data_IF_441949650042
#
_entry.id   IF_441949650042
#
_cell.length_a   1.000
_cell.length_b   1.000
_cell.length_c   1.000
_cell.angle_alpha   90.00
_cell.angle_beta   90.00
_cell.angle_gamma   90.00
#
_symmetry.space_group_name_H-M   'P 1'
#
loop_
_entity.id
_entity.type
_entity.pdbx_description
1 polymer ?
#
# COMPACT_ATOMS: atom_id res chain seq x y z
N UNK A 1 9.18 -0.24 20.26
CA UNK A 1 7.96 -0.54 19.63
C UNK A 1 6.98 -0.19 19.91
N UNK A 2 6.56 0.32 21.39
CA UNK A 2 5.21 0.91 21.42
C UNK A 2 5.11 2.32 20.99
N UNK A 3 6.20 3.20 21.06
CA UNK A 3 5.79 4.28 19.81
C UNK A 3 5.91 4.26 18.83
N UNK A 4 5.89 3.53 17.88
CA UNK A 4 5.60 3.19 16.13
C UNK A 4 4.48 2.84 16.26
N UNK A 5 3.98 1.34 17.52
CA UNK A 5 2.50 0.91 17.56
C UNK A 5 1.06 1.98 17.98
N UNK A 6 1.58 3.14 18.65
CA UNK A 6 0.63 3.94 19.19
C UNK A 6 1.20 5.25 17.68
N UNK A 7 1.80 5.11 17.57
CA UNK A 7 1.65 6.20 15.84
C UNK A 7 0.51 5.51 15.07
N UNK A 8 1.35 4.32 14.46
CA UNK A 8 0.03 3.46 13.53
C UNK A 8 -1.26 3.64 14.26
N UNK A 9 -1.31 2.84 14.86
CA UNK A 9 -2.85 3.09 16.29
C UNK A 9 -3.38 4.41 15.51
N UNK A 10 -3.05 5.77 16.27
CA UNK A 10 -3.61 7.06 15.79
C UNK A 10 -3.72 7.44 14.69
N UNK A 11 -2.85 6.81 13.88
CA UNK A 11 -3.15 6.96 12.17
C UNK A 11 -4.54 6.52 11.80
N UNK A 12 -4.03 5.35 12.08
CA UNK A 12 -5.35 4.27 11.62
C UNK A 12 -6.88 4.40 12.22
N UNK A 13 -6.69 4.94 13.81
CA UNK A 13 -7.49 5.63 14.01
C UNK A 13 -8.56 6.54 13.41
N UNK A 14 -7.45 7.56 13.03
CA UNK A 14 -7.84 9.12 12.44
C UNK A 14 -8.49 8.93 10.63
N UNK A 15 -7.67 7.78 10.14
CA UNK A 15 -8.63 7.16 8.91
C UNK A 15 -10.03 6.35 8.80
N UNK A 16 -9.82 5.55 9.84
CA UNK A 16 -11.02 4.66 9.93
C UNK A 16 -12.11 5.67 10.61
N UNK A 17 -12.34 6.76 11.48
CA UNK A 17 -13.49 7.57 11.62
C UNK A 17 -13.66 8.26 10.47
N UNK A 18 -12.91 8.93 9.79
CA UNK A 18 -13.32 9.27 8.29
C UNK A 18 -13.43 8.64 7.46
N UNK A 19 -13.10 7.16 6.93
CA UNK A 19 -13.71 6.15 5.86
C UNK A 19 -15.06 5.45 6.41
N UNK A 20 -14.74 4.99 7.61
CA UNK A 20 -16.23 4.20 8.34
C UNK A 20 -17.65 4.74 8.02
N UNK A 21 -17.59 6.00 7.97
CA UNK A 21 -19.07 6.64 7.80
C UNK A 21 -19.36 6.74 6.09
N UNK A 22 -18.38 6.69 5.45
CA UNK A 22 -18.28 6.59 4.13
C UNK A 22 -18.52 5.09 3.55
N UNK A 23 -17.58 4.08 4.01
CA UNK A 23 -17.56 2.82 3.47
C UNK A 23 -19.03 2.18 3.55
N UNK A 24 -20.01 2.25 4.94
CA UNK A 24 -21.82 2.08 4.91
C UNK A 24 -22.24 3.03 4.23
N UNK A 25 -22.22 3.45 3.21
CA UNK A 25 -22.72 4.17 2.39
C UNK A 25 -22.59 3.55 0.70
N UNK A 26 -21.17 3.13 1.00
CA UNK A 26 -20.85 2.50 -0.42
C UNK A 26 -21.35 1.41 -1.23
N UNK A 27 -20.96 1.59 -2.31
CA UNK A 27 -21.38 -0.44 -3.03
C UNK A 27 -20.44 -1.54 -2.40
N UNK A 28 -21.39 -2.77 -2.46
CA UNK A 28 -19.97 -3.85 -1.86
C UNK A 28 -19.10 -3.79 -3.10
N UNK A 29 -18.84 -3.97 -4.08
CA UNK A 29 -17.35 -3.76 -4.66
C UNK A 29 -15.94 -2.82 -4.07
N UNK A 30 -17.01 -1.23 -3.45
CA UNK A 30 -15.90 -0.19 -3.30
C UNK A 30 -15.63 -1.12 -1.83
N UNK A 31 -16.41 -1.50 -1.15
CA UNK A 31 -16.17 -2.08 0.02
C UNK A 31 -14.74 -3.18 -0.15
N UNK A 32 -14.58 -3.96 -1.23
CA UNK A 32 -14.20 -5.13 -1.58
C UNK A 32 -12.82 -4.26 -2.14
N UNK A 33 -12.43 -3.54 -2.53
CA UNK A 33 -11.45 -2.64 -3.47
C UNK A 33 -10.53 -1.95 -1.95
N UNK A 34 -11.72 -1.12 -1.09
CA UNK A 34 -11.17 -0.86 0.08
C UNK A 34 -10.51 -1.50 0.45
N UNK A 35 -11.11 -3.05 1.09
CA UNK A 35 -10.47 -4.02 2.32
C UNK A 35 -9.08 -4.52 1.57
N UNK A 36 -8.98 -4.69 0.06
CA UNK A 36 -7.78 -5.05 -0.78
C UNK A 36 -7.19 -4.50 -0.58
N UNK A 37 -7.21 -2.86 -0.37
CA UNK A 37 -6.35 -1.70 -0.19
C UNK A 37 -5.65 -1.62 0.93
N UNK A 38 -6.47 -1.86 2.16
CA UNK A 38 -6.20 -2.53 3.84
C UNK A 38 -4.69 -3.60 3.73
N UNK A 39 -4.87 -4.40 3.24
CA UNK A 39 -4.01 -5.62 3.25
C UNK A 39 -2.23 -5.33 2.81
N UNK A 40 -2.15 -4.05 2.26
CA UNK A 40 -0.59 -3.61 1.91
C UNK A 40 -0.61 -2.31 3.02
N UNK A 41 -1.43 -1.91 3.13
CA UNK A 41 -1.09 -0.94 4.76
C UNK A 41 -1.22 -2.00 6.20
N UNK A 42 -1.97 -2.76 6.30
CA UNK A 42 -1.24 -4.00 7.32
C UNK A 42 0.41 -4.40 7.32
N UNK A 43 0.47 -4.98 5.72
CA UNK A 43 1.67 -5.53 5.75
C UNK A 43 2.57 -3.91 6.04
N UNK A 44 2.52 -3.07 5.44
CA UNK A 44 3.60 -1.96 6.09
C UNK A 44 3.58 -1.62 7.65
N UNK A 45 2.58 -1.53 8.01
CA UNK A 45 2.20 -1.44 9.69
C UNK A 45 2.68 -2.26 10.16
N UNK A 46 2.34 -3.47 9.88
CA UNK A 46 3.31 -4.60 10.84
C UNK A 46 5.16 -4.44 10.55
N UNK A 47 5.56 -4.69 9.60
CA UNK A 47 7.16 -4.33 8.98
C UNK A 47 7.60 -3.03 9.95
N UNK A 48 7.08 -2.18 9.45
CA UNK A 48 7.33 -1.05 10.55
C UNK A 48 7.51 -1.18 11.95
N UNK A 49 6.48 -1.51 12.98
CA UNK A 49 6.41 -1.99 14.05
C UNK A 49 7.33 -3.44 14.65
N UNK A 50 7.52 -4.24 13.91
CA UNK A 50 8.16 -5.58 14.23
C UNK A 50 9.58 -5.11 13.69
N UNK A 51 10.21 -4.27 13.17
CA UNK A 51 11.71 -3.62 12.64
C UNK A 51 12.05 -4.71 11.86
N UNK A 52 11.40 -5.35 10.92
CA UNK A 52 11.52 -6.68 10.12
C UNK A 52 12.31 -6.05 8.91
N UNK A 53 13.32 -6.31 8.71
CA UNK A 53 13.83 -5.92 6.98
C UNK A 53 13.22 -6.90 6.17
N UNK A 54 11.82 -6.46 6.21
CA UNK A 54 11.10 -7.00 5.01
C UNK A 54 10.98 -6.42 3.72
N UNK A 55 10.92 -6.99 2.21
CA UNK A 55 10.91 -5.76 1.26
C UNK A 55 9.75 -4.90 1.45
N UNK A 56 10.33 -3.52 1.51
CA UNK A 56 8.59 -2.69 1.84
C UNK A 56 8.36 -2.64 -0.30
N UNK A 57 6.88 -2.12 -0.34
CA UNK A 57 6.26 -2.63 -1.51
C UNK A 57 6.81 -1.94 -2.70
N UNK A 58 7.49 -1.22 -2.92
CA UNK A 58 8.53 -0.23 -4.04
C UNK A 58 9.47 -1.62 -4.13
N UNK A 59 10.22 -1.72 -3.54
CA UNK A 59 11.00 -3.21 -3.66
C UNK A 59 9.89 -4.60 -4.22
N UNK A 60 8.75 -4.82 -3.98
CA UNK A 60 8.24 -5.97 -4.92
C UNK A 60 7.83 -5.04 -6.22
N UNK A 61 7.56 -3.75 -6.10
CA UNK A 61 6.75 -3.39 -7.44
C UNK A 61 8.20 -3.12 -8.39
N UNK A 62 9.49 -3.05 -7.98
CA UNK A 62 10.67 -2.62 -8.59
C UNK A 62 11.55 -3.89 -9.51
N UNK A 63 10.90 -5.25 -8.86
CA UNK A 63 10.89 -6.35 -9.89
C UNK A 63 10.04 -5.73 -11.35
N UNK A 64 8.82 -4.79 -11.49
CA UNK A 64 8.04 -5.27 -12.66
C UNK A 64 9.12 -3.97 -13.45
N UNK A 65 10.49 -3.44 -12.52
CA UNK A 65 11.26 -1.95 -13.53
C UNK A 65 11.99 -2.91 -15.00
N UNK A 66 12.54 -3.83 -14.85
CA UNK A 66 12.90 -4.58 -16.07
C UNK A 66 11.95 -4.31 -16.90
N UNK A 67 10.48 -5.51 -16.82
CA UNK A 67 9.75 -5.13 -17.52
C UNK A 67 9.12 -3.86 -18.15
N UNK A 68 9.08 -3.07 -17.32
CA UNK A 68 8.63 -1.34 -17.55
C UNK A 68 10.39 -1.03 -19.11
N UNK A 69 10.62 -1.00 -18.43
CA UNK A 69 12.07 -0.90 -19.34
C UNK A 69 12.00 -1.08 -20.09
N UNK A 70 11.68 -2.03 -20.58
CA UNK A 70 11.20 -3.33 -21.88
C UNK A 70 9.93 -2.64 -22.76
N UNK A 71 9.42 -2.71 -22.41
CA UNK A 71 7.77 -1.92 -23.00
C UNK A 71 7.83 -0.54 -23.13
N UNK A 72 8.72 0.30 -22.57
CA UNK A 72 9.28 1.71 -22.55
C UNK A 72 10.10 1.96 -24.32
N UNK A 73 11.33 1.28 -24.33
CA UNK A 73 11.90 0.77 -25.28
C UNK A 73 11.28 0.35 -26.58
N UNK A 74 10.50 -0.40 -26.35
CA UNK A 74 9.69 -0.95 -27.44
C UNK A 74 8.85 0.17 -27.65
N UNK A 75 7.94 1.25 -27.05
CA UNK A 75 7.20 1.89 -27.23
C UNK A 75 8.12 3.18 -27.89
N UNK A 76 9.71 3.38 -27.57
CA UNK A 76 10.01 4.83 -27.93
C UNK A 76 11.53 4.41 -28.55
N UNK A 77 12.29 3.80 -29.51
CA UNK A 77 13.16 3.22 -29.77
C UNK A 77 14.41 3.67 -30.03
N UNK A 78 14.12 5.27 -29.84
CA UNK A 78 15.11 6.29 -29.99
C UNK A 78 15.66 6.86 -28.46
N UNK A 79 14.88 6.33 -27.70
CA UNK A 79 15.39 6.72 -25.88
C UNK A 79 16.22 5.91 -25.68
N UNK A 80 17.56 5.84 -25.90
CA UNK A 80 18.35 4.69 -25.09
C UNK A 80 19.66 5.25 -24.54
#
# INVERSE_FOLDING_TARGET
>A
MLGKLICVLLLSAGMLIYDIPRLKKSSSHDRIVYGIMMLPLLYLAFVFIAAKSWPNLDSIFNLLSKPAEQIVHWLNPQQS
#
